data_IF_273291853215
#
_entry.id   IF_273291853215
#
_cell.length_a   1.000
_cell.length_b   1.000
_cell.length_c   1.000
_cell.angle_alpha   90.00
_cell.angle_beta   90.00
_cell.angle_gamma   90.00
#
_symmetry.space_group_name_H-M   'P 1'
#
loop_
_entity.id
_entity.type
_entity.pdbx_description
1 polymer ?
#
# COMPACT_ATOMS: atom_id res chain seq x y z
N UNK A 1 -15.47 -27.63 -11.63
CA UNK A 1 -15.81 -26.15 -11.51
C UNK A 1 -14.30 -25.98 -11.35
N UNK A 2 -13.76 -25.69 -12.02
CA UNK A 2 -12.18 -25.32 -11.47
C UNK A 2 -12.07 -23.75 -11.31
N UNK A 3 -11.71 -23.52 -10.42
CA UNK A 3 -11.33 -22.27 -9.76
C UNK A 3 -9.98 -21.68 -10.16
N UNK A 4 -10.03 -20.68 -10.91
CA UNK A 4 -8.55 -20.06 -11.59
C UNK A 4 -7.94 -19.59 -10.44
N UNK A 5 -6.19 -19.91 -11.05
CA UNK A 5 -5.63 -19.56 -10.11
C UNK A 5 -5.47 -17.96 -9.92
N UNK A 6 -5.15 -17.23 -8.97
CA UNK A 6 -5.15 -15.77 -8.37
C UNK A 6 -4.09 -15.23 -9.06
N UNK A 7 -2.96 -16.31 -10.07
CA UNK A 7 -1.28 -15.76 -10.16
C UNK A 7 -1.44 -15.10 -11.74
N UNK A 8 -2.68 -14.45 -12.38
CA UNK A 8 -2.83 -13.92 -13.84
C UNK A 8 -2.69 -12.57 -13.64
N UNK A 9 -1.77 -11.84 -13.11
CA UNK A 9 -1.76 -10.35 -12.74
C UNK A 9 -1.11 -9.63 -14.20
N UNK A 10 -0.89 -10.28 -14.95
CA UNK A 10 0.03 -9.66 -16.09
C UNK A 10 -1.21 -10.26 -17.59
N UNK A 11 -2.04 -9.64 -17.82
CA UNK A 11 -2.34 -9.37 -19.07
C UNK A 11 -1.45 -8.85 -20.12
N UNK A 12 -0.98 -10.42 -20.49
CA UNK A 12 0.28 -10.22 -22.39
C UNK A 12 1.11 -11.08 -22.12
N UNK A 13 0.77 -12.39 -22.87
CA UNK A 13 1.96 -13.76 -22.75
C UNK A 13 3.02 -13.64 -22.07
N UNK A 14 2.28 -15.38 -20.95
CA UNK A 14 2.93 -16.00 -20.17
C UNK A 14 2.78 -15.22 -18.89
N UNK A 15 1.82 -16.08 -17.96
CA UNK A 15 1.78 -15.32 -16.67
C UNK A 15 3.14 -15.24 -15.69
N UNK A 16 3.64 -14.50 -15.52
CA UNK A 16 4.92 -14.38 -14.42
C UNK A 16 4.96 -15.09 -12.65
N UNK A 17 5.42 -15.80 -12.34
CA UNK A 17 5.42 -16.49 -10.98
C UNK A 17 5.39 -15.05 -10.10
N UNK A 18 4.44 -15.46 -8.91
CA UNK A 18 5.13 -14.35 -8.05
C UNK A 18 5.62 -14.70 -6.54
N UNK A 19 6.96 -14.12 -6.92
CA UNK A 19 8.21 -15.45 -5.08
C UNK A 19 7.91 -14.79 -4.29
N UNK A 20 7.67 -13.22 -3.91
CA UNK A 20 7.27 -13.15 -2.71
C UNK A 20 6.32 -11.28 -2.83
N UNK A 21 6.06 -11.26 -1.48
CA UNK A 21 5.29 -10.16 -1.49
C UNK A 21 5.83 -9.28 -0.44
N UNK A 22 6.08 -7.89 -0.70
CA UNK A 22 6.68 -6.77 -0.23
C UNK A 22 5.86 -6.22 1.17
N UNK A 23 4.52 -6.18 1.66
CA UNK A 23 4.31 -5.98 2.81
C UNK A 23 4.45 -6.63 3.50
N UNK A 24 4.27 -6.57 4.97
CA UNK A 24 4.33 -7.17 6.38
C UNK A 24 3.43 -8.42 6.57
N UNK A 25 2.01 -8.30 5.87
CA UNK A 25 1.26 -9.50 5.71
C UNK A 25 0.98 -9.85 4.53
N UNK A 26 0.59 -10.98 4.21
CA UNK A 26 0.42 -11.61 2.75
C UNK A 26 -1.01 -10.42 2.74
N UNK A 27 -1.20 -9.81 1.15
CA UNK A 27 -2.60 -9.66 0.72
C UNK A 27 -3.62 -10.76 0.52
N UNK A 28 -5.30 -10.09 0.80
CA UNK A 28 -5.90 -10.91 0.97
C UNK A 28 -6.10 -11.90 -0.30
N UNK A 29 -5.77 -10.93 -1.66
CA UNK A 29 -5.78 -11.15 -2.82
C UNK A 29 -4.88 -12.20 -3.20
N UNK A 30 -3.71 -12.66 -2.26
CA UNK A 30 -2.67 -13.44 -2.88
C UNK A 30 -2.26 -14.06 -1.45
N UNK A 31 -3.10 -15.01 -0.87
CA UNK A 31 -2.92 -15.86 0.59
C UNK A 31 -2.15 -16.47 0.37
N UNK A 32 -1.83 -17.19 -1.31
CA UNK A 32 -0.64 -18.23 -1.56
C UNK A 32 1.21 -17.88 -1.58
N UNK A 33 1.23 -16.60 -1.97
CA UNK A 33 2.00 -15.74 -1.86
C UNK A 33 3.02 -15.69 -0.72
N UNK A 34 3.94 -16.02 -0.56
CA UNK A 34 4.52 -15.55 1.31
C UNK A 34 5.23 -14.18 1.04
N UNK A 35 5.27 -13.80 2.31
CA UNK A 35 6.19 -12.50 2.36
C UNK A 35 7.52 -12.08 2.32
N UNK A 36 8.27 -11.17 2.59
CA UNK A 36 9.78 -11.83 2.23
C UNK A 36 10.26 -11.41 3.75
N UNK A 37 9.51 -11.75 4.56
CA UNK A 37 9.80 -11.96 6.11
C UNK A 37 9.45 -13.52 6.25
N UNK A 38 8.57 -13.84 5.81
CA UNK A 38 7.81 -15.65 5.43
C UNK A 38 9.28 -16.26 4.65
N UNK A 39 9.57 -15.98 3.86
CA UNK A 39 10.75 -16.23 2.78
C UNK A 39 11.85 -15.95 3.02
N UNK A 40 12.31 -15.76 4.42
CA UNK A 40 14.06 -15.46 5.28
C UNK A 40 14.49 -14.31 5.43
N UNK A 41 13.81 -12.95 4.52
CA UNK A 41 13.94 -11.74 4.50
C UNK A 41 13.70 -11.43 5.70
N UNK A 42 14.40 -11.17 6.84
CA UNK A 42 13.23 -10.52 8.24
C UNK A 42 13.17 -9.05 8.10
N UNK A 43 14.20 -8.66 7.71
CA UNK A 43 14.22 -7.19 7.57
C UNK A 43 13.50 -6.48 6.26
N UNK A 44 13.03 -6.67 5.27
CA UNK A 44 12.67 -6.02 4.09
C UNK A 44 11.26 -5.89 4.54
N UNK A 45 10.44 -4.63 4.86
CA UNK A 45 8.92 -4.39 4.37
C UNK A 45 9.36 -3.14 3.40
N UNK A 46 8.85 -3.38 2.02
CA UNK A 46 8.90 -2.12 1.38
C UNK A 46 6.90 -2.02 1.01
N UNK A 47 6.21 -1.71 2.05
CA UNK A 47 4.57 -1.04 1.62
C UNK A 47 4.68 -0.36 0.66
N UNK A 48 3.91 0.39 -0.41
CA UNK A 48 3.24 0.77 -0.83
C UNK A 48 2.15 1.36 -0.71
N UNK A 49 1.98 2.89 -0.58
CA UNK A 49 0.69 3.43 0.17
C UNK A 49 0.43 4.84 -0.86
N UNK A 50 -0.78 5.00 -0.89
CA UNK A 50 -1.29 6.22 -1.56
C UNK A 50 -2.33 6.94 -0.37
N UNK A 51 -2.17 8.52 -0.22
CA UNK A 51 -3.13 9.03 0.70
C UNK A 51 -3.15 10.45 -0.36
N UNK A 52 -3.93 11.13 0.97
CA UNK A 52 -4.35 12.06 0.39
C UNK A 52 -3.45 13.40 1.27
N UNK A 53 -3.47 14.39 0.49
CA UNK A 53 -2.18 15.44 0.86
C UNK A 53 -3.19 16.44 1.22
N UNK A 54 -3.59 17.47 2.18
CA UNK A 54 -4.03 19.27 1.99
C UNK A 54 -3.18 20.48 2.47
N UNK A 55 -3.09 21.80 2.06
CA UNK A 55 -2.36 22.77 2.17
C UNK A 55 -1.63 22.67 4.11
N UNK A 56 -0.80 23.02 4.25
CA UNK A 56 0.08 23.50 5.57
C UNK A 56 -0.78 24.57 5.81
N UNK A 57 -1.53 24.75 7.06
CA UNK A 57 -2.11 25.21 7.59
C UNK A 57 -3.84 25.18 7.33
N UNK A 58 -4.35 23.77 6.96
CA UNK A 58 -5.82 23.66 6.95
C UNK A 58 -6.55 23.43 8.08
N UNK A 59 -7.17 24.01 8.60
CA UNK A 59 -7.73 24.07 9.94
C UNK A 59 -7.92 22.68 10.20
N UNK A 60 -7.81 22.29 11.00
CA UNK A 60 -8.30 20.85 11.64
C UNK A 60 -9.73 20.03 11.70
N UNK A 61 -10.73 21.23 11.57
CA UNK A 61 -12.37 20.94 11.93
C UNK A 61 -12.42 20.32 10.03
N UNK A 62 -11.76 20.89 9.34
CA UNK A 62 -11.61 20.60 7.81
C UNK A 62 -10.92 19.37 7.57
N UNK A 63 -9.83 19.00 7.67
CA UNK A 63 -8.73 18.37 7.93
C UNK A 63 -10.13 16.83 8.20
N UNK A 64 -10.61 17.13 9.93
CA UNK A 64 -11.53 15.66 10.17
C UNK A 64 -13.17 15.83 9.44
N UNK A 65 -13.20 16.13 8.68
CA UNK A 65 -14.38 16.17 7.90
C UNK A 65 -14.14 15.24 6.59
N UNK A 66 -13.06 16.38 5.84
CA UNK A 66 -12.77 15.19 4.64
C UNK A 66 -12.37 14.20 5.41
N UNK A 67 -11.39 13.32 6.34
CA UNK A 67 -10.89 11.92 7.02
C UNK A 67 -12.19 11.46 6.78
N UNK A 68 -13.33 12.01 7.28
CA UNK A 68 -14.64 10.87 7.86
C UNK A 68 -15.25 10.83 6.23
N UNK A 69 -15.36 11.77 5.24
CA UNK A 69 -16.30 11.52 4.23
C UNK A 69 -15.03 10.81 3.22
N UNK A 70 -13.77 10.71 3.16
CA UNK A 70 -12.95 9.53 2.32
C UNK A 70 -12.74 8.37 3.15
N UNK A 71 -12.75 8.40 4.51
CA UNK A 71 -13.24 6.80 5.19
C UNK A 71 -14.36 6.26 4.67
N UNK A 72 -15.78 6.86 5.13
CA UNK A 72 -16.94 6.99 4.35
C UNK A 72 -16.52 5.74 2.61
N UNK A 73 -16.64 7.24 1.59
CA UNK A 73 -16.13 6.50 0.57
C UNK A 73 -14.97 4.98 0.24
N UNK A 74 -14.12 4.78 0.93
CA UNK A 74 -13.76 3.39 0.75
C UNK A 74 -14.36 2.49 1.45
N UNK A 75 -15.83 2.87 2.33
CA UNK A 75 -15.86 2.01 2.49
C UNK A 75 -17.19 1.56 1.60
N UNK A 76 -17.70 2.03 0.55
CA UNK A 76 -18.64 1.77 -0.82
C UNK A 76 -18.07 0.84 -1.73
N UNK A 77 -18.82 -0.24 -1.56
CA UNK A 77 -18.89 -1.33 -2.53
C UNK A 77 -18.03 -0.99 -3.53
N UNK A 78 -18.78 -0.05 -4.92
CA UNK A 78 -18.40 0.55 -6.27
C UNK A 78 -16.98 0.51 -5.62
N UNK A 79 -16.06 1.31 -4.74
CA UNK A 79 -14.67 2.22 -4.43
C UNK A 79 -14.25 0.90 -4.62
N UNK A 80 -14.23 0.12 -3.35
CA UNK A 80 -13.35 -1.14 -2.71
C UNK A 80 -13.23 -1.74 -3.71
N UNK A 81 -14.26 -2.35 -4.81
CA UNK A 81 -14.02 -3.13 -5.71
C UNK A 81 -12.86 -2.98 -6.83
N UNK A 82 -13.35 -1.39 -7.15
CA UNK A 82 -12.06 -0.63 -7.84
C UNK A 82 -11.01 -0.46 -7.98
N UNK A 83 -10.27 -0.14 -6.47
CA UNK A 83 -9.19 -0.83 -5.43
C UNK A 83 -8.51 -1.94 -6.01
N UNK A 84 -9.72 -3.22 -5.74
CA UNK A 84 -9.37 -4.40 -5.80
C UNK A 84 -9.00 -5.04 -7.00
N UNK A 85 -9.39 -4.52 -7.90
CA UNK A 85 -9.62 -4.54 -9.69
C UNK A 85 -7.82 -4.39 -9.86
N UNK A 86 -7.16 -2.91 -9.13
CA UNK A 86 -6.20 -2.73 -9.38
C UNK A 86 -4.75 -2.89 -8.38
N UNK A 87 -5.46 -4.34 -7.92
CA UNK A 87 -4.79 -4.68 -6.58
C UNK A 87 -4.43 -3.92 -5.87
N UNK A 88 -5.21 -2.81 -5.57
CA UNK A 88 -4.60 -1.66 -3.75
C UNK A 88 -5.89 -2.46 -3.12
N UNK A 89 -5.66 -2.56 -1.79
CA UNK A 89 -6.12 -1.91 -0.76
C UNK A 89 -6.81 -1.09 -0.04
N UNK A 90 -7.72 -0.52 -0.33
CA UNK A 90 -8.65 0.62 0.78
C UNK A 90 -8.45 0.07 2.16
N UNK A 91 -7.33 0.93 2.44
CA UNK A 91 -7.18 0.48 4.16
C UNK A 91 -7.98 1.89 5.20
N UNK A 92 -7.85 3.49 4.89
CA UNK A 92 -8.97 4.04 5.29
C UNK A 92 -7.74 4.94 6.69
N UNK A 93 -8.26 5.18 7.48
CA UNK A 93 -7.73 5.35 9.09
C UNK A 93 -8.05 7.24 9.05
N UNK A 94 -6.84 7.09 10.19
CA UNK A 94 -6.94 8.20 10.94
C UNK A 94 -5.77 9.26 10.12
N UNK A 95 -6.23 10.91 9.91
CA UNK A 95 -5.01 11.80 9.37
C UNK A 95 -3.66 11.29 10.53
N UNK A 96 -3.68 11.18 11.81
CA UNK A 96 -2.92 11.28 12.75
C UNK A 96 -2.08 9.97 12.27
N UNK A 97 -2.89 8.92 12.33
CA UNK A 97 -1.97 7.49 11.89
C UNK A 97 -1.04 7.52 10.48
N UNK A 98 -2.20 8.18 9.20
CA UNK A 98 -1.43 8.20 8.10
C UNK A 98 -0.09 9.18 8.27
N UNK A 99 -0.48 10.28 9.37
CA UNK A 99 0.83 11.34 9.17
C UNK A 99 2.02 10.61 9.92
N UNK A 100 2.22 9.85 10.95
CA UNK A 100 2.90 8.43 11.66
C UNK A 100 4.05 8.31 10.26
N UNK A 101 3.00 7.01 9.36
CA UNK A 101 3.33 6.46 8.67
C UNK A 101 4.21 7.20 7.18
N UNK A 102 3.73 8.17 7.08
CA UNK A 102 4.64 9.36 6.21
C UNK A 102 5.85 10.12 6.84
N UNK A 103 6.26 9.93 7.93
CA UNK A 103 7.00 10.69 8.53
C UNK A 103 7.85 9.29 9.05
N UNK A 104 7.64 8.24 8.84
CA UNK A 104 8.58 7.24 9.44
C UNK A 104 9.14 6.52 8.19
N UNK A 105 8.67 6.92 6.89
CA UNK A 105 8.93 6.41 6.02
C UNK A 105 10.04 7.17 5.38
N UNK A 106 9.44 8.86 5.41
CA UNK A 106 10.54 9.58 5.17
C UNK A 106 11.90 9.46 5.73
N UNK A 107 11.88 9.14 6.78
CA UNK A 107 12.92 8.98 7.96
C UNK A 107 13.59 7.81 7.50
N UNK A 108 12.71 7.30 7.27
CA UNK A 108 13.73 5.28 6.85
C UNK A 108 14.04 5.68 4.92
N UNK A 109 13.44 6.40 4.43
CA UNK A 109 14.24 6.37 2.96
C UNK A 109 15.49 7.47 2.55
N UNK A 110 15.25 8.64 4.02
CA UNK A 110 16.38 9.78 3.76
C UNK A 110 17.42 8.88 4.38
N UNK A 111 17.89 8.16 5.07
CA UNK A 111 18.49 6.87 5.99
C UNK A 111 19.54 6.56 4.77
N UNK A 112 18.60 5.55 4.04
CA UNK A 112 18.66 4.86 3.11
C UNK A 112 19.24 5.51 1.58
N UNK A 113 18.50 6.95 1.01
CA UNK A 113 19.32 7.37 0.11
C UNK A 113 20.56 8.15 0.57
N UNK A 114 21.44 8.54 1.49
CA UNK A 114 22.54 9.23 2.19
C UNK A 114 23.56 7.68 2.46
N UNK A 115 23.47 6.29 2.52
CA UNK A 115 24.12 5.47 2.86
C UNK A 115 24.35 4.76 1.73
N UNK A 116 23.40 4.47 0.99
CA UNK A 116 23.24 4.08 -0.52
C UNK A 116 24.08 4.91 -1.77
N UNK A 117 23.98 6.50 -1.21
CA UNK A 117 24.88 7.33 -2.13
C UNK A 117 23.82 7.43 -3.63
N UNK A 118 22.51 7.06 -3.26
CA UNK A 118 21.44 7.37 -4.53
C UNK A 118 21.23 8.70 -4.70
N UNK A 119 21.54 8.97 -6.24
CA UNK A 119 21.25 10.45 -7.11
C UNK A 119 19.99 10.34 -7.55
N UNK A 120 18.98 11.81 -7.66
CA UNK A 120 18.46 11.79 -9.31
C UNK A 120 18.87 11.88 -10.30
N UNK A 121 18.42 11.05 -11.19
CA UNK A 121 18.71 11.44 -12.25
C UNK A 121 18.86 12.71 -12.77
#
# INVERSE_FOLDING_TARGET
MALAPSTWWCSGSRPLPLLAQSTQKRSPSLLEVPTYQEAGIKELVLDQWVGVFVPAGTPPEIVTHLNIEINKALGEAAIRDGFLQSAQEPVGGSAGAFSQLVDGDFATYARLVKELNIKPD
#
